data_IF_320863846051
#
_entry.id   IF_320863846051
#
_cell.length_a   1.000
_cell.length_b   1.000
_cell.length_c   1.000
_cell.angle_alpha   90.00
_cell.angle_beta   90.00
_cell.angle_gamma   90.00
#
_symmetry.space_group_name_H-M   'P 1'
#
loop_
_entity.id
_entity.type
_entity.pdbx_description
1 polymer ?
#
# COMPACT_ATOMS: atom_id res chain seq x y z
N UNK A 1 -14.86 -5.70 12.45
CA UNK A 1 -13.48 -5.97 12.26
C UNK A 1 -12.88 -5.19 11.13
N UNK A 2 -11.67 -4.42 11.57
CA UNK A 2 -10.95 -3.65 10.57
C UNK A 2 -9.18 -4.21 9.95
N UNK A 3 -9.36 -4.17 8.80
CA UNK A 3 -8.07 -4.71 8.44
C UNK A 3 -7.42 -3.76 7.60
N UNK A 4 -5.58 -3.35 7.85
CA UNK A 4 -5.66 -1.75 7.22
C UNK A 4 -4.42 -2.81 6.55
N UNK A 5 -3.77 -2.03 6.13
CA UNK A 5 -2.40 -2.12 4.95
C UNK A 5 -1.38 -1.72 6.43
N UNK A 6 -0.58 -2.63 6.58
CA UNK A 6 0.91 -3.13 7.37
C UNK A 6 2.42 -2.03 6.43
N UNK A 7 1.85 -0.99 6.19
CA UNK A 7 2.98 -0.17 5.69
C UNK A 7 3.96 0.13 6.10
N UNK A 8 4.01 -0.45 7.87
CA UNK A 8 5.48 -0.13 8.68
C UNK A 8 6.50 -0.81 8.71
N UNK A 9 5.93 -2.02 8.11
CA UNK A 9 7.09 -3.15 8.07
C UNK A 9 7.95 -2.60 6.29
N UNK A 10 7.10 -2.94 5.44
CA UNK A 10 7.94 -2.99 4.27
C UNK A 10 8.85 -1.58 4.10
N UNK A 11 8.02 -0.32 4.79
CA UNK A 11 8.24 1.04 4.29
C UNK A 11 9.56 1.29 5.50
N UNK A 12 9.78 1.04 6.67
CA UNK A 12 10.79 0.77 7.34
C UNK A 12 12.02 0.04 6.66
N UNK A 13 12.06 -1.16 6.06
CA UNK A 13 12.65 -1.82 5.60
C UNK A 13 13.26 -1.43 4.29
N UNK A 14 12.66 -0.63 3.21
CA UNK A 14 12.68 0.28 1.86
C UNK A 14 13.58 1.59 2.36
N UNK A 15 12.85 2.06 3.68
CA UNK A 15 13.46 3.58 3.71
C UNK A 15 14.84 3.08 4.77
N UNK A 16 15.29 2.45 5.41
CA UNK A 16 16.22 2.08 5.46
C UNK A 16 17.97 1.54 4.64
N UNK A 17 17.37 0.73 3.42
CA UNK A 17 17.77 0.57 2.34
C UNK A 17 18.35 1.39 1.42
N UNK A 18 17.33 2.48 1.36
CA UNK A 18 17.28 3.85 0.67
C UNK A 18 18.51 4.49 1.02
N UNK A 19 18.12 5.27 2.72
CA UNK A 19 19.00 5.59 3.21
C UNK A 19 20.39 5.05 2.98
N UNK A 20 20.74 3.96 3.21
CA UNK A 20 21.99 3.56 3.34
C UNK A 20 22.27 3.75 1.58
N UNK A 21 21.89 3.38 0.93
CA UNK A 21 22.20 3.62 -0.84
C UNK A 21 22.36 4.89 -0.99
N UNK A 22 21.94 6.11 -0.46
CA UNK A 22 21.76 6.99 -0.49
C UNK A 22 23.55 7.90 0.59
N UNK A 23 23.61 7.15 1.39
CA UNK A 23 24.49 7.81 2.17
C UNK A 23 26.03 6.94 1.47
N UNK A 24 25.39 5.93 0.96
CA UNK A 24 27.03 4.92 0.33
C UNK A 24 27.27 6.36 -0.68
N UNK A 25 25.92 6.36 -1.89
CA UNK A 25 26.22 7.27 -3.06
C UNK A 25 27.08 8.79 -2.75
N UNK A 26 26.76 9.44 -1.69
CA UNK A 26 27.27 10.59 -1.09
C UNK A 26 28.47 10.36 -0.68
N UNK A 27 28.90 9.46 0.24
CA UNK A 27 30.38 9.25 0.68
C UNK A 27 31.39 8.98 -0.46
N UNK A 28 30.31 7.98 -1.52
CA UNK A 28 31.67 7.51 -2.79
C UNK A 28 31.83 8.95 -3.37
N UNK A 29 30.47 9.76 -3.56
CA UNK A 29 31.07 11.33 -4.54
C UNK A 29 32.10 12.25 -3.39
N UNK A 30 31.92 12.33 -2.32
CA UNK A 30 33.00 12.87 -1.85
C UNK A 30 34.29 12.17 -1.69
N UNK A 31 34.33 10.77 -1.67
CA UNK A 31 35.76 10.27 -1.89
C UNK A 31 36.69 10.50 -3.22
N UNK A 32 35.38 10.08 -4.49
CA UNK A 32 35.75 10.75 -5.61
C UNK A 32 36.58 11.80 -5.59
N UNK A 33 35.77 13.30 -5.21
CA UNK A 33 35.69 14.07 -5.43
C UNK A 33 37.27 14.69 -4.53
N UNK A 34 36.91 14.67 -3.39
CA UNK A 34 38.78 14.52 -2.32
C UNK A 34 39.77 14.00 -3.55
N UNK A 35 39.71 12.95 -4.16
CA UNK A 35 41.11 12.51 -5.02
C UNK A 35 41.00 12.91 -6.05
N UNK A 36 40.00 13.55 -7.12
CA UNK A 36 40.22 14.27 -8.39
C UNK A 36 40.70 15.68 -8.12
N UNK A 37 40.34 16.49 -7.37
CA UNK A 37 40.45 17.38 -6.98
C UNK A 37 41.11 18.19 -5.76
N UNK A 38 41.80 18.72 -4.93
CA UNK A 38 42.15 19.41 -4.28
C UNK A 38 40.64 20.45 -3.35
N UNK A 39 40.05 19.38 -2.55
CA UNK A 39 38.78 19.85 -2.03
C UNK A 39 38.74 21.11 -1.86
N UNK A 40 37.74 21.52 -3.13
CA UNK A 40 37.24 22.66 -3.00
C UNK A 40 36.04 22.79 -1.89
N UNK A 41 36.04 24.03 -1.08
CA UNK A 41 34.90 24.53 0.17
C UNK A 41 33.17 24.14 -0.90
N UNK A 42 33.77 25.03 -1.86
CA UNK A 42 32.55 25.24 -2.95
C UNK A 42 31.42 23.85 -2.99
N UNK A 43 32.69 22.58 -3.59
CA UNK A 43 31.90 21.55 -4.43
C UNK A 43 31.39 20.87 -2.94
N UNK A 44 32.12 20.51 -1.74
CA UNK A 44 31.33 20.09 -0.82
C UNK A 44 30.12 20.40 -0.55
N UNK A 45 29.98 22.15 0.02
CA UNK A 45 28.87 22.52 -0.21
C UNK A 45 27.53 22.33 -1.48
N UNK A 46 27.97 22.10 -2.20
CA UNK A 46 27.24 22.08 -3.33
C UNK A 46 26.52 20.52 -3.31
N UNK A 47 27.62 19.26 -3.01
CA UNK A 47 27.03 17.97 -3.23
C UNK A 47 26.87 18.06 -1.49
N UNK A 48 26.63 18.58 -0.75
CA UNK A 48 25.83 18.46 0.67
C UNK A 48 24.53 19.19 0.49
N UNK A 49 24.28 20.42 -0.50
CA UNK A 49 22.78 21.10 -0.62
C UNK A 49 21.98 19.98 -1.58
N UNK A 50 22.63 19.22 -2.37
CA UNK A 50 21.92 18.22 -3.23
C UNK A 50 21.84 16.97 -2.33
N UNK A 51 22.22 16.32 -1.20
CA UNK A 51 22.26 15.30 -0.51
C UNK A 51 20.84 15.79 0.63
N UNK A 52 20.99 16.79 0.63
CA UNK A 52 19.52 17.31 1.39
C UNK A 52 18.37 17.84 0.57
N UNK A 53 18.26 17.97 -0.56
CA UNK A 53 17.22 17.85 -1.38
C UNK A 53 16.45 16.55 -2.23
N UNK A 54 17.59 15.58 -2.06
CA UNK A 54 17.43 14.17 -2.32
C UNK A 54 17.14 13.43 -0.79
N UNK A 55 17.18 13.87 0.09
CA UNK A 55 16.85 13.12 1.35
C UNK A 55 15.44 13.78 1.82
N UNK A 56 15.11 15.19 1.43
CA UNK A 56 13.65 15.95 1.63
C UNK A 56 12.76 15.23 0.44
N UNK A 57 13.07 15.22 -0.63
CA UNK A 57 12.03 14.53 -2.12
C UNK A 57 12.26 12.69 -1.10
N UNK A 58 12.85 12.07 -0.69
CA UNK A 58 12.66 10.86 -0.33
C UNK A 58 11.62 11.04 0.50
N UNK A 59 11.88 11.64 1.57
CA UNK A 59 10.99 11.49 2.91
C UNK A 59 9.63 12.40 2.19
N UNK A 60 9.33 13.32 1.79
CA UNK A 60 7.61 13.70 0.97
C UNK A 60 7.34 12.39 0.35
N UNK A 61 7.85 11.90 -0.34
CA UNK A 61 7.49 10.26 -1.12
C UNK A 61 7.13 9.35 -0.42
N UNK A 62 7.97 9.47 1.12
CA UNK A 62 7.44 8.17 1.51
C UNK A 62 5.98 8.69 2.79
N UNK A 63 6.10 9.94 3.10
CA UNK A 63 5.04 10.90 3.71
C UNK A 63 4.09 10.43 3.12
N UNK A 64 4.16 10.60 1.56
CA UNK A 64 2.54 10.57 0.75
C UNK A 64 2.10 8.80 0.61
N UNK A 65 3.15 7.97 0.57
CA UNK A 65 3.37 6.79 0.69
C UNK A 65 2.35 6.11 1.61
N UNK A 66 2.41 6.76 2.59
CA UNK A 66 2.31 6.38 4.15
C UNK A 66 0.55 6.84 4.09
N UNK A 67 0.96 8.05 4.11
CA UNK A 67 -1.14 8.51 4.12
C UNK A 67 -2.15 7.71 2.95
N UNK A 68 -0.78 7.19 1.77
CA UNK A 68 -1.97 6.60 0.69
C UNK A 68 -2.35 5.44 1.24
N UNK A 69 -1.36 4.63 2.10
CA UNK A 69 -1.58 3.19 2.56
C UNK A 69 -3.24 3.33 3.62
N UNK A 70 -3.51 4.31 4.02
CA UNK A 70 -4.24 4.61 5.20
C UNK A 70 -5.66 4.75 4.33
N UNK A 71 -5.67 4.82 2.97
CA UNK A 71 -6.90 4.60 1.74
C UNK A 71 -7.70 3.49 1.88
N UNK A 72 -5.85 2.31 1.89
CA UNK A 72 -6.25 1.27 2.02
C UNK A 72 -6.91 0.23 2.96
N UNK A 73 -8.00 0.10 3.19
CA UNK A 73 -8.98 -0.92 4.54
C UNK A 73 -10.44 -1.42 4.05
N UNK A 74 -10.15 -2.26 5.10
CA UNK A 74 -11.17 -3.50 5.30
C UNK A 74 -11.95 -3.61 5.53
N UNK A 75 -13.29 -3.02 6.18
CA UNK A 75 -13.90 -3.42 7.13
C UNK A 75 -15.11 -4.43 7.27
N UNK A 76 -14.98 -5.40 8.19
CA UNK A 76 -16.56 -6.18 8.15
C UNK A 76 -16.87 -6.27 9.15
N UNK A 77 -18.10 -5.57 8.88
CA UNK A 77 -19.41 -5.19 9.96
C UNK A 77 -20.06 -6.39 9.83
N UNK A 78 -21.07 -6.40 10.53
CA UNK A 78 -22.30 -7.80 10.87
C UNK A 78 -23.17 -7.56 9.48
N UNK A 79 -23.19 -6.63 8.99
CA UNK A 79 -24.35 -6.91 7.78
C UNK A 79 -23.67 -6.70 6.21
N UNK A 80 -22.18 -5.79 6.26
CA UNK A 80 -21.58 -5.44 5.06
C UNK A 80 -20.39 -5.82 5.09
N UNK A 81 -19.44 -5.56 4.04
CA UNK A 81 -18.22 -5.22 3.74
C UNK A 81 -18.03 -3.89 3.28
N UNK A 82 -17.18 -2.59 3.97
CA UNK A 82 -17.01 -1.43 3.85
C UNK A 82 -15.26 -1.69 3.28
N UNK A 83 -15.15 -1.20 2.08
CA UNK A 83 -13.97 -0.80 1.59
C UNK A 83 -13.91 0.55 0.68
N UNK A 84 -12.85 0.18 -0.35
CA UNK A 84 -12.70 1.28 -1.49
C UNK A 84 -12.98 0.73 -2.62
N UNK A 85 -13.58 1.41 -3.91
CA UNK A 85 -13.77 1.18 -4.89
C UNK A 85 -12.09 1.74 -5.69
N UNK A 86 -12.13 1.46 -6.99
CA UNK A 86 -10.64 1.67 -7.71
C UNK A 86 -10.85 3.12 -8.16
N UNK A 87 -11.51 3.96 -7.47
CA UNK A 87 -11.25 5.89 -7.28
C UNK A 87 -11.32 6.40 -5.80
N UNK A 88 -10.72 5.12 -5.17
CA UNK A 88 -10.48 5.74 -3.36
C UNK A 88 -11.87 5.77 -2.83
N UNK A 89 -12.93 5.77 -3.30
CA UNK A 89 -14.23 5.94 -3.05
C UNK A 89 -14.82 5.10 -1.76
N UNK A 90 -15.15 5.39 -0.36
CA UNK A 90 -15.67 4.39 0.26
C UNK A 90 -17.16 3.51 -0.17
N UNK A 91 -17.12 2.74 -0.37
CA UNK A 91 -18.08 1.86 -0.96
C UNK A 91 -18.55 0.60 0.68
N UNK A 92 -19.58 0.71 0.44
CA UNK A 92 -20.65 -0.63 1.43
C UNK A 92 -21.45 -1.60 0.49
N UNK A 93 -20.56 -2.53 0.76
CA UNK A 93 -21.52 -4.14 0.03
C UNK A 93 -22.49 -5.16 0.99
N UNK A 94 -23.72 -4.97 1.15
CA UNK A 94 -23.77 -5.47 1.99
C UNK A 94 -23.94 -7.25 1.49
N UNK A 95 -23.74 -8.08 2.56
CA UNK A 95 -23.09 -9.89 2.01
C UNK A 95 -24.38 -10.50 1.03
N UNK A 96 -25.57 -10.17 1.37
CA UNK A 96 -26.66 -10.58 0.83
C UNK A 96 -26.37 -10.14 -0.87
N UNK A 97 -25.92 -9.37 -1.54
CA UNK A 97 -25.49 -8.52 -2.51
C UNK A 97 -24.17 -9.07 -2.95
N UNK A 98 -23.45 -9.73 -2.00
CA UNK A 98 -22.07 -9.87 -2.72
C UNK A 98 -22.02 -11.45 -3.79
N UNK A 99 -21.85 -11.09 -5.08
CA UNK A 99 -21.66 -12.42 -5.79
C UNK A 99 -20.95 -13.53 -6.06
N UNK A 100 -19.18 -12.70 -5.37
CA UNK A 100 -18.37 -13.22 -5.63
C UNK A 100 -16.88 -12.45 -5.55
N UNK A 101 -15.84 -13.34 -5.38
CA UNK A 101 -14.59 -12.64 -5.16
C UNK A 101 -14.18 -13.04 -6.19
N UNK A 102 -12.91 -12.28 -7.15
CA UNK A 102 -12.43 -12.24 -8.18
C UNK A 102 -10.96 -11.99 -7.82
N UNK A 103 -9.80 -11.78 -8.70
CA UNK A 103 -8.67 -11.54 -8.88
C UNK A 103 -8.26 -10.29 -9.37
N UNK A 104 -7.80 -8.94 -9.12
CA UNK A 104 -7.81 -7.65 -10.15
C UNK A 104 -6.22 -7.19 -9.43
N UNK A 105 -6.47 -6.06 -10.15
CA UNK A 105 -5.34 -4.84 -9.87
C UNK A 105 -6.14 -3.67 -9.95
N UNK A 106 -5.87 -3.04 -8.62
CA UNK A 106 -5.80 -1.49 -8.49
C UNK A 106 -4.81 -0.57 -8.39
N UNK A 107 -4.50 -0.01 -9.40
CA UNK A 107 -3.29 1.05 -10.34
C UNK A 107 -2.23 -0.74 -10.62
N UNK A 108 -1.13 -0.49 -9.66
CA UNK A 108 0.17 -1.75 -9.89
C UNK A 108 -0.05 -2.44 -8.85
N UNK A 109 -0.98 -2.59 -7.56
CA UNK A 109 -1.02 -3.51 -7.01
C UNK A 109 -2.27 -4.58 -6.90
N UNK A 110 -1.87 -5.90 -6.45
CA UNK A 110 -2.40 -6.84 -6.84
C UNK A 110 -3.68 -7.26 -5.75
N UNK A 111 -4.93 -6.86 -5.71
CA UNK A 111 -6.33 -6.97 -5.18
C UNK A 111 -7.44 -8.21 -5.41
N UNK A 112 -7.74 -8.52 -3.63
CA UNK A 112 -8.77 -9.22 -4.06
C UNK A 112 -9.87 -8.50 -4.51
N UNK A 113 -10.58 -8.86 -5.18
CA UNK A 113 -12.02 -7.66 -6.05
C UNK A 113 -13.29 -8.20 -5.21
N UNK A 114 -14.29 -7.84 -4.49
CA UNK A 114 -15.37 -8.24 -4.06
C UNK A 114 -15.95 -7.45 -4.76
N UNK A 115 -17.22 -8.43 -5.30
CA UNK A 115 -18.16 -8.08 -6.47
C UNK A 115 -19.79 -7.80 -5.92
N UNK A 116 -20.81 -7.24 -7.08
CA UNK A 116 -22.22 -7.26 -6.64
C UNK A 116 -22.38 -7.02 -8.16
N UNK A 117 -23.40 -7.65 -8.20
CA UNK A 117 -24.70 -7.65 -9.61
C UNK A 117 -24.65 -6.05 -9.44
N UNK A 118 -24.50 -5.13 -8.65
CA UNK A 118 -24.80 -3.47 -8.98
C UNK A 118 -23.34 -2.98 -9.23
N UNK A 119 -22.70 -3.11 -10.14
CA UNK A 119 -21.29 -2.90 -10.64
C UNK A 119 -20.37 -1.98 -9.54
N UNK A 120 -20.57 -2.44 -8.32
CA UNK A 120 -20.17 -1.92 -6.48
C UNK A 120 -19.01 -3.18 -6.54
N UNK A 121 -18.20 -2.56 -6.40
CA UNK A 121 -16.69 -3.28 -6.38
C UNK A 121 -15.98 -2.66 -5.14
N UNK A 122 -15.16 -3.72 -4.21
CA UNK A 122 -14.33 -3.33 -3.30
C UNK A 122 -13.16 -4.19 -3.60
N UNK A 123 -11.72 -3.09 -3.46
CA UNK A 123 -10.73 -3.76 -3.72
C UNK A 123 -9.95 -4.03 -2.47
N UNK A 124 -9.48 -5.00 -2.35
CA UNK A 124 -8.82 -5.65 -0.99
C UNK A 124 -7.45 -6.12 -1.15
N UNK A 125 -6.24 -5.14 -1.12
CA UNK A 125 -4.82 -5.45 -1.63
C UNK A 125 -3.98 -6.62 -0.87
N UNK A 126 -3.64 -7.50 -1.60
CA UNK A 126 -3.04 -8.89 -0.36
C UNK A 126 -2.48 -8.66 0.49
N UNK A 127 -1.59 -7.28 0.10
CA UNK A 127 -0.69 -6.76 1.92
C UNK A 127 -1.69 -5.99 3.07
N UNK A 128 -2.68 -6.57 2.85
CA UNK A 128 -3.86 -6.29 4.07
C UNK A 128 -3.21 -7.03 5.50
N UNK A 129 -2.69 -6.59 6.54
CA UNK A 129 -2.83 -6.78 7.95
C UNK A 129 -4.01 -8.05 7.81
N UNK A 130 -3.48 -9.44 8.25
CA UNK A 130 -4.57 -10.61 8.33
C UNK A 130 -5.41 -10.71 7.07
N UNK A 131 -4.84 -10.38 5.66
CA UNK A 131 -5.21 -10.99 4.61
C UNK A 131 -6.28 -12.44 4.50
N UNK A 132 -5.41 -13.42 5.19
CA UNK A 132 -6.09 -14.46 4.95
C UNK A 132 -6.97 -14.71 6.07
N UNK A 133 -7.37 -14.49 6.70
CA UNK A 133 -7.88 -14.59 7.98
C UNK A 133 -9.56 -13.40 7.25
N UNK A 134 -9.50 -12.59 6.72
CA UNK A 134 -10.25 -11.79 5.61
C UNK A 134 -10.98 -12.41 4.51
N UNK A 135 -10.19 -13.22 3.64
CA UNK A 135 -10.45 -13.98 2.30
C UNK A 135 -11.27 -15.31 2.91
N UNK A 136 -10.80 -15.95 4.31
CA UNK A 136 -11.53 -16.94 4.88
C UNK A 136 -12.90 -16.29 5.15
N UNK A 137 -12.86 -15.53 6.02
CA UNK A 137 -13.88 -15.29 6.44
C UNK A 137 -15.14 -14.54 5.53
N UNK A 138 -14.79 -13.91 4.42
CA UNK A 138 -15.62 -13.49 2.88
C UNK A 138 -16.16 -14.94 2.28
N UNK A 139 -14.79 -15.56 2.41
CA UNK A 139 -15.65 -16.87 1.37
C UNK A 139 -16.52 -18.31 2.68
N UNK A 140 -16.35 -17.73 3.69
CA UNK A 140 -17.53 -18.65 4.76
C UNK A 140 -18.47 -18.16 4.54
N UNK A 141 -18.84 -16.57 4.16
CA UNK A 141 -20.05 -15.57 4.04
C UNK A 141 -21.24 -15.90 2.59
N UNK A 142 -19.77 -16.06 1.32
CA UNK A 142 -19.75 -16.43 0.65
C UNK A 142 -20.74 -17.75 0.24
N UNK A 143 -20.01 -18.97 0.78
CA UNK A 143 -20.73 -19.92 0.55
C UNK A 143 -21.85 -20.28 1.35
N UNK A 144 -22.14 -19.51 2.92
CA UNK A 144 -23.73 -19.89 2.96
C UNK A 144 -24.97 -18.60 2.66
N UNK A 145 -24.67 -17.46 2.06
CA UNK A 145 -25.39 -17.13 1.12
C UNK A 145 -25.77 -17.81 -0.26
N UNK A 146 -24.94 -18.70 -1.16
CA UNK A 146 -25.14 -19.16 -1.99
C UNK A 146 -26.17 -20.63 -1.38
N UNK A 147 -25.81 -21.25 -0.48
CA UNK A 147 -26.65 -22.20 0.35
C UNK A 147 -28.14 -22.05 1.11
N UNK A 148 -28.48 -20.48 0.75
CA UNK A 148 -29.41 -20.14 1.32
C UNK A 148 -30.25 -19.79 0.25
N UNK A 149 -29.08 -19.08 -1.36
CA UNK A 149 -30.13 -19.06 -2.83
C UNK A 149 -30.36 -20.31 -3.12
N UNK A 150 -30.28 -21.25 -3.07
CA UNK A 150 -30.07 -22.62 -3.96
C UNK A 150 -31.08 -23.87 -3.20
N UNK A 151 -31.56 -23.79 -1.37
CA UNK A 151 -32.65 -23.96 -0.51
C UNK A 151 -34.00 -23.31 -1.05
N UNK A 152 -34.29 -22.82 -1.56
CA UNK A 152 -35.49 -21.98 -1.89
C UNK A 152 -36.04 -22.22 -3.41
#
# INVERSE_FOLDING_TARGET
MKYSLNWKQPLLSMSKRFLIFITLMFAGGVVLSAYKTQLNMELGAWLFDQYLKILLAAFIVLFVMAQASRLFSVELRSEDVVGRNRFFRKVSIPYTKMVGVSMGKMLIVDCMVIRTNSLKRIYAPFDLDGFQDLSNKIDTRLTNNNAFKNGT
#
